data_IF_742944859272
#
_entry.id   IF_742944859272
#
_cell.length_a   1.000
_cell.length_b   1.000
_cell.length_c   1.000
_cell.angle_alpha   90.00
_cell.angle_beta   90.00
_cell.angle_gamma   90.00
#
_symmetry.space_group_name_H-M   'P 1'
#
loop_
_entity.id
_entity.type
_entity.pdbx_description
1 polymer ?
#
# COMPACT_ATOMS: atom_id res chain seq x y z
N UNK A 1 -46.76 -4.51 1.68
CA UNK A 1 -47.31 -5.04 0.21
C UNK A 1 -45.76 -5.96 -0.02
N UNK A 2 -45.75 -6.81 -1.06
CA UNK A 2 -44.60 -7.73 -1.92
C UNK A 2 -44.62 -7.10 -3.05
N UNK A 3 -43.32 -6.98 -3.27
CA UNK A 3 -43.06 -6.80 -4.78
C UNK A 3 -41.92 -6.59 -5.64
N UNK A 4 -40.52 -7.16 -5.79
CA UNK A 4 -39.76 -7.24 -7.03
C UNK A 4 -38.72 -5.86 -6.84
N UNK A 5 -37.55 -5.46 -7.11
CA UNK A 5 -36.12 -5.55 -7.68
C UNK A 5 -35.68 -6.80 -7.66
N UNK A 6 -35.69 -7.39 -8.34
CA UNK A 6 -34.79 -8.64 -9.06
C UNK A 6 -33.97 -7.71 -10.02
N UNK A 7 -32.99 -7.00 -9.48
CA UNK A 7 -31.83 -7.04 -10.57
C UNK A 7 -31.44 -7.57 -11.74
N UNK A 8 -31.58 -7.57 -13.00
CA UNK A 8 -31.47 -8.26 -14.04
C UNK A 8 -29.50 -8.94 -14.06
N UNK A 9 -28.62 -7.59 -13.62
CA UNK A 9 -27.23 -7.78 -13.57
C UNK A 9 -27.05 -9.28 -13.15
N UNK A 10 -27.22 -9.74 -12.39
CA UNK A 10 -26.82 -10.94 -11.32
C UNK A 10 -27.61 -12.32 -11.92
N UNK A 11 -28.48 -12.16 -12.91
CA UNK A 11 -28.60 -13.52 -13.73
C UNK A 11 -27.63 -13.49 -14.87
N UNK A 12 -27.20 -12.32 -15.49
CA UNK A 12 -26.28 -12.53 -16.68
C UNK A 12 -24.72 -12.68 -16.87
N UNK A 13 -24.06 -12.45 -15.38
CA UNK A 13 -23.40 -12.94 -15.04
C UNK A 13 -22.67 -14.25 -14.31
N UNK A 14 -23.78 -14.41 -14.12
CA UNK A 14 -24.28 -16.31 -13.29
C UNK A 14 -24.71 -16.95 -14.83
N UNK A 15 -24.89 -16.68 -15.71
CA UNK A 15 -25.54 -17.34 -17.01
C UNK A 15 -23.77 -17.35 -17.85
N UNK A 16 -23.29 -16.41 -17.83
CA UNK A 16 -21.61 -16.17 -18.76
C UNK A 16 -20.63 -16.96 -18.20
N UNK A 17 -20.60 -17.21 -16.49
CA UNK A 17 -20.04 -18.71 -15.80
C UNK A 17 -19.96 -19.52 -16.35
N UNK A 18 -21.19 -19.61 -16.51
CA UNK A 18 -21.68 -21.39 -16.54
C UNK A 18 -21.62 -21.82 -18.16
N UNK A 19 -21.66 -20.71 -19.29
CA UNK A 19 -21.20 -21.03 -20.56
C UNK A 19 -19.79 -22.19 -20.60
N UNK A 20 -18.94 -21.06 -20.31
CA UNK A 20 -17.07 -21.30 -20.11
C UNK A 20 -16.78 -22.88 -19.98
N UNK A 21 -18.18 -23.40 -18.95
CA UNK A 21 -17.80 -25.09 -18.42
C UNK A 21 -19.09 -25.96 -18.71
N UNK A 22 -19.25 -25.56 -20.06
CA UNK A 22 -20.47 -26.65 -20.49
C UNK A 22 -19.91 -26.87 -21.97
N UNK A 23 -18.77 -27.65 -22.00
CA UNK A 23 -18.15 -27.99 -23.42
C UNK A 23 -17.48 -29.18 -22.69
N UNK A 24 -17.82 -30.53 -21.84
CA UNK A 24 -17.38 -31.38 -21.66
C UNK A 24 -18.25 -32.21 -22.96
N UNK A 25 -17.36 -32.68 -24.14
CA UNK A 25 -17.49 -33.33 -24.87
C UNK A 25 -17.72 -34.93 -24.14
N UNK A 26 -18.77 -35.64 -24.41
CA UNK A 26 -19.15 -36.68 -24.41
C UNK A 26 -18.35 -38.26 -24.58
N UNK A 27 -17.51 -38.32 -24.32
CA UNK A 27 -16.73 -39.08 -24.76
C UNK A 27 -17.83 -40.48 -24.61
N UNK A 28 -17.96 -41.05 -26.01
CA UNK A 28 -18.78 -42.60 -26.44
C UNK A 28 -17.77 -43.47 -25.80
N UNK A 29 -18.61 -44.23 -24.61
CA UNK A 29 -17.81 -45.42 -24.53
C UNK A 29 -17.69 -46.53 -25.76
N UNK A 30 -17.10 -46.66 -26.08
CA UNK A 30 -16.65 -48.15 -27.18
C UNK A 30 -16.17 -49.05 -26.50
N UNK A 31 -17.35 -50.07 -26.56
CA UNK A 31 -17.07 -51.56 -26.19
C UNK A 31 -15.46 -52.10 -26.71
N UNK A 32 -14.76 -52.55 -26.38
CA UNK A 32 -13.29 -52.99 -26.45
C UNK A 32 -13.46 -54.43 -27.45
N UNK A 33 -13.13 -53.43 -28.36
CA UNK A 33 -12.71 -54.64 -29.83
C UNK A 33 -11.62 -55.71 -29.04
N UNK A 34 -11.82 -56.91 -30.11
CA UNK A 34 -10.81 -58.04 -29.45
C UNK A 34 -9.79 -57.60 -30.52
N UNK A 35 -8.42 -56.65 -29.77
CA UNK A 35 -7.52 -57.00 -30.03
C UNK A 35 -6.81 -58.13 -29.39
N UNK A 36 -5.67 -58.42 -30.16
CA UNK A 36 -4.80 -59.69 -29.76
C UNK A 36 -3.46 -58.89 -28.57
N UNK A 37 -3.53 -58.66 -27.64
CA UNK A 37 -2.23 -58.44 -27.11
C UNK A 37 -1.37 -59.58 -27.34
N UNK A 38 -0.01 -58.74 -27.27
CA UNK A 38 0.81 -60.11 -27.15
C UNK A 38 1.17 -60.33 -25.59
N UNK A 39 0.90 -59.37 -24.65
CA UNK A 39 1.14 -59.52 -23.22
C UNK A 39 -0.19 -59.26 -22.90
N UNK A 40 -0.84 -60.47 -21.66
CA UNK A 40 -2.12 -60.22 -21.32
C UNK A 40 -2.08 -60.00 -20.16
N UNK A 41 -2.80 -59.09 -18.98
CA UNK A 41 -3.11 -59.00 -17.93
C UNK A 41 -4.36 -60.00 -17.80
N UNK A 42 -4.41 -60.47 -16.70
CA UNK A 42 -5.34 -61.81 -16.67
C UNK A 42 -6.43 -60.63 -15.55
N UNK A 43 -5.36 -60.88 -14.45
CA UNK A 43 -6.31 -60.18 -12.63
C UNK A 43 -4.98 -59.84 -11.75
N UNK A 44 -5.36 -58.62 -11.17
CA UNK A 44 -5.19 -58.56 -9.81
C UNK A 44 -5.00 -59.53 -8.72
N UNK A 45 -4.30 -59.43 -7.86
CA UNK A 45 -4.51 -59.64 -6.52
C UNK A 45 -5.90 -59.03 -5.82
N UNK A 46 -5.69 -57.70 -5.75
CA UNK A 46 -7.30 -57.28 -5.31
C UNK A 46 -7.14 -55.80 -6.14
N UNK A 47 -8.67 -55.67 -6.60
CA UNK A 47 -9.15 -54.59 -7.04
C UNK A 47 -9.36 -53.27 -6.31
N UNK A 48 -9.33 -53.39 -4.98
CA UNK A 48 -8.89 -52.38 -4.15
C UNK A 48 -7.86 -52.40 -3.21
N UNK A 49 -6.88 -50.93 -3.11
CA UNK A 49 -6.01 -51.24 -2.47
C UNK A 49 -6.00 -49.98 -2.41
N UNK A 50 -4.78 -49.47 -1.05
CA UNK A 50 -4.37 -48.41 -0.77
C UNK A 50 -2.97 -48.00 -1.71
N UNK A 51 -2.39 -46.75 -1.38
CA UNK A 51 -1.02 -46.28 -2.19
C UNK A 51 0.14 -47.00 -1.09
N UNK A 52 0.70 -47.56 -1.37
CA UNK A 52 2.14 -48.43 -0.68
C UNK A 52 1.48 -49.93 -0.49
N UNK A 53 0.42 -50.68 -0.63
CA UNK A 53 -0.05 -51.73 -0.27
C UNK A 53 0.70 -52.68 -1.78
N UNK A 54 0.95 -53.77 -1.31
CA UNK A 54 1.75 -54.91 -2.61
C UNK A 54 0.40 -55.36 -3.23
N UNK A 55 0.69 -55.17 -4.05
CA UNK A 55 -0.42 -56.37 -5.42
C UNK A 55 0.41 -56.80 -6.22
N UNK A 56 -0.09 -58.37 -6.71
CA UNK A 56 0.08 -59.30 -7.97
C UNK A 56 -0.50 -59.27 -8.71
N UNK A 57 0.29 -58.84 -10.29
CA UNK A 57 -0.30 -58.82 -11.66
C UNK A 57 -0.36 -59.77 -11.94
N UNK A 58 -1.43 -60.62 -12.33
CA UNK A 58 -1.28 -61.98 -13.00
C UNK A 58 -1.20 -62.19 -14.60
N UNK A 59 -0.55 -62.68 -15.40
CA UNK A 59 -0.90 -62.84 -16.69
C UNK A 59 0.11 -63.65 -17.42
N UNK A 60 0.42 -63.42 -18.52
CA UNK A 60 1.16 -64.21 -19.60
C UNK A 60 2.44 -62.99 -20.62
N UNK A 61 3.56 -64.12 -21.09
CA UNK A 61 4.30 -63.24 -21.36
C UNK A 61 4.61 -61.91 -21.04
N UNK A 62 5.09 -61.46 -19.83
CA UNK A 62 5.57 -61.08 -19.31
C UNK A 62 7.20 -60.63 -19.56
N UNK A 63 7.90 -62.27 -19.53
CA UNK A 63 8.86 -62.45 -19.75
C UNK A 63 9.64 -62.86 -18.31
N UNK A 64 10.35 -63.35 -18.26
CA UNK A 64 11.49 -63.88 -17.19
C UNK A 64 11.53 -62.98 -16.45
N UNK A 65 12.29 -62.37 -16.48
CA UNK A 65 12.66 -60.77 -16.17
C UNK A 65 12.42 -59.61 -17.01
N UNK A 66 12.21 -58.20 -16.66
CA UNK A 66 11.73 -56.89 -16.50
C UNK A 66 11.99 -56.16 -17.54
N UNK A 67 13.46 -56.46 -18.00
CA UNK A 67 14.15 -56.17 -19.20
C UNK A 67 14.00 -54.29 -19.10
N UNK A 68 12.78 -54.61 -20.63
CA UNK A 68 12.50 -53.09 -20.62
C UNK A 68 10.95 -52.66 -20.49
N UNK A 69 9.98 -53.68 -19.63
CA UNK A 69 8.45 -53.28 -19.64
C UNK A 69 8.32 -53.12 -18.32
N UNK A 70 7.45 -51.81 -18.60
CA UNK A 70 7.29 -50.74 -17.77
C UNK A 70 5.79 -51.09 -16.84
N UNK A 71 5.32 -51.21 -15.85
CA UNK A 71 3.89 -51.20 -15.41
C UNK A 71 3.32 -49.76 -15.01
N UNK A 72 2.55 -49.31 -15.14
CA UNK A 72 1.68 -48.00 -15.50
C UNK A 72 0.43 -48.11 -14.79
N UNK A 73 0.13 -47.37 -13.77
CA UNK A 73 -0.78 -46.73 -12.79
C UNK A 73 -1.40 -45.46 -13.31
N UNK A 74 -2.54 -45.28 -14.49
CA UNK A 74 -3.45 -44.39 -14.49
C UNK A 74 -2.37 -43.28 -15.02
N UNK A 75 -0.91 -43.56 -15.81
CA UNK A 75 -0.50 -42.78 -16.30
C UNK A 75 1.06 -42.74 -15.57
N UNK A 76 1.40 -43.09 -14.64
CA UNK A 76 2.07 -43.39 -13.43
C UNK A 76 3.22 -44.51 -13.57
N UNK A 77 4.55 -44.08 -13.89
CA UNK A 77 5.04 -45.54 -13.97
C UNK A 77 5.72 -46.18 -12.94
N UNK A 78 5.71 -47.58 -12.48
CA UNK A 78 6.15 -47.63 -11.04
C UNK A 78 8.01 -47.49 -11.49
N UNK A 79 7.93 -46.93 -10.41
CA UNK A 79 10.10 -47.11 -10.27
C UNK A 79 10.51 -48.06 -9.86
N UNK A 80 11.56 -48.10 -10.14
CA UNK A 80 12.77 -49.69 -10.34
C UNK A 80 12.63 -50.36 -8.88
N UNK A 81 12.89 -49.31 -8.15
CA UNK A 81 12.48 -49.49 -6.74
C UNK A 81 11.02 -50.32 -5.77
N UNK A 82 9.63 -50.15 -6.95
CA UNK A 82 8.69 -50.56 -6.66
C UNK A 82 8.30 -51.75 -7.01
N UNK A 83 9.34 -52.68 -7.46
CA UNK A 83 9.17 -54.17 -8.19
C UNK A 83 9.79 -54.55 -7.51
N UNK A 84 8.75 -55.54 -6.89
CA UNK A 84 9.18 -57.10 -5.71
C UNK A 84 9.72 -58.06 -6.32
N UNK A 85 9.18 -58.61 -7.69
CA UNK A 85 9.38 -59.85 -8.18
C UNK A 85 8.67 -59.41 -9.67
N UNK A 86 9.01 -60.27 -10.26
CA UNK A 86 9.25 -60.52 -11.69
C UNK A 86 9.32 -61.70 -12.23
N UNK A 87 8.01 -62.11 -12.93
CA UNK A 87 8.34 -64.03 -13.73
C UNK A 87 7.13 -63.51 -14.66
N UNK A 88 7.32 -64.37 -16.22
CA UNK A 88 6.05 -64.71 -17.15
C UNK A 88 4.77 -64.42 -16.78
N UNK A 89 4.74 -64.91 -15.60
CA UNK A 89 3.06 -65.18 -15.14
C UNK A 89 2.54 -63.91 -14.19
N UNK A 90 3.45 -63.82 -13.23
CA UNK A 90 2.88 -62.64 -12.02
C UNK A 90 4.15 -61.51 -12.17
N UNK A 91 3.97 -60.40 -11.47
CA UNK A 91 4.47 -59.22 -11.42
C UNK A 91 4.20 -59.02 -10.07
N UNK A 92 5.10 -58.85 -9.05
CA UNK A 92 5.07 -58.23 -7.42
C UNK A 92 5.42 -56.54 -7.74
N UNK A 93 4.55 -55.99 -7.25
CA UNK A 93 4.93 -54.23 -7.32
C UNK A 93 4.36 -53.40 -5.76
N UNK A 94 4.63 -52.52 -5.34
CA UNK A 94 4.00 -52.02 -4.78
C UNK A 94 3.13 -50.61 -5.46
N UNK A 95 2.51 -50.35 -4.53
CA UNK A 95 1.21 -49.28 -5.49
C UNK A 95 1.98 -47.80 -5.43
N UNK A 96 2.18 -47.17 -6.49
CA UNK A 96 2.83 -46.12 -6.69
C UNK A 96 2.10 -44.85 -5.71
N UNK A 97 3.03 -43.42 -4.75
CA UNK A 97 2.08 -43.04 -4.88
C UNK A 97 1.32 -41.76 -5.34
N UNK A 98 1.67 -41.95 -6.73
CA UNK A 98 0.65 -41.34 -7.82
C UNK A 98 -0.61 -42.29 -8.75
N UNK A 99 -0.53 -43.12 -7.83
CA UNK A 99 -1.98 -44.42 -8.76
C UNK A 99 -2.68 -43.90 -9.25
N UNK A 100 -3.82 -42.95 -8.79
CA UNK A 100 -4.65 -42.18 -9.05
C UNK A 100 -4.08 -40.51 -9.59
N UNK A 101 -3.46 -40.18 -10.14
CA UNK A 101 -3.26 -38.36 -10.87
C UNK A 101 -3.52 -38.34 -12.35
N UNK A 102 -3.59 -37.87 -12.69
CA UNK A 102 -3.43 -37.30 -13.84
C UNK A 102 -3.11 -36.24 -13.64
N UNK A 103 -1.45 -35.78 -13.97
CA UNK A 103 -0.65 -34.74 -13.79
C UNK A 103 0.60 -35.41 -12.43
N UNK A 104 1.49 -36.08 -13.01
CA UNK A 104 2.66 -36.62 -12.15
C UNK A 104 3.56 -34.87 -11.97
N UNK A 105 3.27 -33.62 -12.56
CA UNK A 105 4.08 -32.62 -12.50
C UNK A 105 3.81 -31.41 -11.55
N UNK A 106 2.94 -31.39 -10.60
CA UNK A 106 2.71 -30.48 -9.48
C UNK A 106 2.61 -30.79 -7.98
N UNK A 107 2.71 -31.93 -7.55
CA UNK A 107 3.21 -32.59 -6.31
C UNK A 107 2.05 -32.21 -4.93
N UNK A 108 0.85 -32.02 -5.87
CA UNK A 108 -0.63 -31.53 -5.30
C UNK A 108 -1.17 -32.52 -6.31
N UNK A 109 -1.87 -33.61 -4.88
CA UNK A 109 -3.24 -34.31 -5.36
C UNK A 109 -4.29 -33.66 -6.29
N UNK A 110 -4.11 -33.85 -7.20
CA UNK A 110 -5.57 -33.32 -8.02
C UNK A 110 -6.67 -34.35 -7.02
N UNK A 111 -7.72 -33.84 -6.63
CA UNK A 111 -8.54 -34.44 -6.25
C UNK A 111 -9.62 -34.98 -7.34
N UNK A 112 -9.26 -35.86 -8.55
CA UNK A 112 -10.04 -36.79 -9.21
C UNK A 112 -11.25 -37.22 -8.30
N UNK A 113 -12.57 -37.21 -8.56
CA UNK A 113 -13.86 -37.87 -7.74
C UNK A 113 -13.38 -38.92 -8.34
N UNK A 114 -13.08 -39.85 -9.30
CA UNK A 114 -12.66 -40.86 -10.07
C UNK A 114 -11.95 -42.00 -9.01
N UNK A 115 -11.97 -42.64 -8.22
CA UNK A 115 -11.11 -43.29 -7.53
C UNK A 115 -10.66 -44.24 -8.55
N UNK A 116 -11.24 -44.83 -9.97
CA UNK A 116 -11.42 -45.78 -10.78
C UNK A 116 -9.73 -45.13 -11.63
N UNK A 117 -8.64 -46.62 -11.43
CA UNK A 117 -7.46 -45.86 -12.72
C UNK A 117 -7.48 -47.38 -13.60
N UNK A 118 -6.56 -47.47 -14.20
CA UNK A 118 -6.37 -48.64 -15.35
C UNK A 118 -4.56 -48.68 -15.13
N UNK A 119 -4.77 -49.98 -14.91
CA UNK A 119 -3.77 -50.77 -15.42
C UNK A 119 -2.54 -51.49 -16.52
N UNK A 120 -1.97 -50.91 -16.91
CA UNK A 120 -1.04 -51.70 -18.08
C UNK A 120 0.41 -51.46 -18.31
N UNK A 121 0.94 -52.43 -19.65
CA UNK A 121 2.45 -52.35 -19.82
C UNK A 121 2.49 -51.48 -20.97
N UNK A 122 3.44 -50.70 -21.15
CA UNK A 122 3.53 -49.96 -22.20
C UNK A 122 4.40 -50.10 -23.32
N UNK A 123 5.73 -51.04 -22.74
CA UNK A 123 6.56 -51.16 -24.11
C UNK A 123 6.52 -52.31 -24.64
N UNK A 124 5.23 -53.23 -24.41
CA UNK A 124 4.63 -54.43 -25.25
C UNK A 124 3.51 -54.64 -25.61
N UNK A 125 2.63 -53.53 -25.39
CA UNK A 125 1.22 -53.09 -25.02
C UNK A 125 0.46 -54.38 -24.64
N UNK A 126 0.32 -53.74 -23.64
CA UNK A 126 -0.93 -54.64 -22.69
C UNK A 126 -2.42 -54.17 -23.11
N UNK A 127 -3.21 -55.32 -22.53
CA UNK A 127 -4.66 -54.81 -22.29
C UNK A 127 -4.64 -54.11 -20.98
N UNK A 128 -5.63 -53.41 -20.54
CA UNK A 128 -5.70 -52.55 -19.36
C UNK A 128 -6.63 -53.25 -18.51
N UNK A 129 -6.46 -53.16 -17.28
CA UNK A 129 -7.48 -53.55 -16.25
C UNK A 129 -8.04 -52.50 -15.24
N UNK A 130 -9.04 -52.28 -14.70
CA UNK A 130 -9.41 -51.43 -13.93
C UNK A 130 -9.31 -51.32 -12.37
N UNK A 131 -9.07 -51.02 -11.92
CA UNK A 131 -8.54 -50.76 -9.83
C UNK A 131 -9.51 -49.98 -9.63
N UNK A 132 -9.66 -49.77 -8.12
CA UNK A 132 -9.88 -48.84 -7.23
C UNK A 132 -9.11 -48.49 -6.14
N UNK A 133 -8.66 -47.21 -5.61
CA UNK A 133 -7.85 -46.57 -4.97
C UNK A 133 -8.56 -46.46 -3.60
N UNK A 134 -8.71 -47.14 -2.40
CA UNK A 134 -8.73 -46.65 -1.28
C UNK A 134 -8.24 -45.44 -0.76
N UNK A 135 -9.04 -44.51 -0.81
CA UNK A 135 -8.84 -43.01 0.35
C UNK A 135 -9.33 -42.63 1.20
N UNK A 136 -8.48 -42.62 2.67
CA UNK A 136 -8.57 -42.53 3.59
C UNK A 136 -9.85 -41.33 3.65
N UNK A 137 -10.76 -42.12 4.64
CA UNK A 137 -12.12 -41.37 4.96
C UNK A 137 -11.97 -39.36 5.36
N UNK A 138 -10.95 -39.03 5.85
CA UNK A 138 -10.72 -37.86 6.08
C UNK A 138 -10.68 -36.92 4.99
N UNK A 139 -9.99 -37.70 3.72
CA UNK A 139 -9.62 -37.10 2.72
C UNK A 139 -11.24 -36.27 1.89
N UNK A 140 -12.04 -37.49 2.01
CA UNK A 140 -13.65 -37.19 1.76
C UNK A 140 -13.98 -35.73 2.59
N UNK A 141 -13.58 -35.75 3.72
CA UNK A 141 -14.60 -34.96 4.49
C UNK A 141 -13.71 -33.48 4.40
N UNK A 142 -12.23 -33.54 4.44
CA UNK A 142 -11.38 -32.48 3.92
C UNK A 142 -11.96 -31.93 2.81
N UNK A 143 -11.92 -32.59 1.64
CA UNK A 143 -12.92 -32.25 0.37
C UNK A 143 -13.95 -30.85 1.07
N UNK A 144 -15.14 -32.22 1.33
CA UNK A 144 -16.52 -31.76 1.93
C UNK A 144 -16.30 -30.28 2.30
N UNK A 145 -15.50 -29.93 3.72
CA UNK A 145 -15.02 -28.85 4.87
C UNK A 145 -14.48 -27.52 3.46
N UNK A 146 -13.89 -27.71 2.61
CA UNK A 146 -13.08 -26.98 1.39
C UNK A 146 -14.46 -26.37 0.58
N UNK A 147 -15.66 -27.28 0.00
CA UNK A 147 -16.94 -26.92 -0.19
C UNK A 147 -17.58 -25.74 0.01
N UNK A 148 -17.70 -25.98 1.36
CA UNK A 148 -18.18 -25.33 2.36
C UNK A 148 -17.53 -24.37 2.82
N UNK A 149 -16.29 -24.25 3.07
CA UNK A 149 -15.76 -22.59 3.33
C UNK A 149 -15.96 -21.66 2.29
N UNK A 150 -15.86 -22.08 0.87
CA UNK A 150 -16.27 -21.44 -0.54
C UNK A 150 -17.37 -20.75 -0.26
N UNK A 151 -18.94 -21.54 0.33
CA UNK A 151 -19.83 -20.96 0.43
C UNK A 151 -19.69 -19.71 1.60
N UNK A 152 -19.18 -20.07 2.41
CA UNK A 152 -18.55 -19.40 4.12
C UNK A 152 -18.43 -18.09 3.26
N UNK A 153 -17.17 -18.04 2.70
CA UNK A 153 -16.54 -17.09 1.89
C UNK A 153 -17.52 -16.16 1.09
N UNK A 154 -18.18 -16.67 0.36
CA UNK A 154 -19.40 -15.63 -0.54
C UNK A 154 -20.28 -15.25 0.45
N UNK A 155 -20.86 -16.04 1.22
CA UNK A 155 -22.08 -15.06 2.21
C UNK A 155 -20.86 -14.22 3.14
N UNK A 156 -19.84 -14.02 3.62
CA UNK A 156 -18.80 -13.32 4.30
C UNK A 156 -18.89 -11.93 3.63
N UNK A 157 -18.31 -12.21 2.25
CA UNK A 157 -17.93 -10.81 1.32
C UNK A 157 -19.42 -10.30 1.54
N UNK A 158 -20.02 -11.31 0.84
CA UNK A 158 -21.73 -10.38 0.73
C UNK A 158 -22.13 -9.82 1.63
N UNK A 159 -21.97 -9.96 2.48
CA UNK A 159 -22.69 -9.30 4.15
C UNK A 159 -20.89 -7.66 3.98
N UNK A 160 -20.18 -7.82 3.78
CA UNK A 160 -18.97 -6.54 3.91
C UNK A 160 -19.77 -5.91 2.89
N UNK A 161 -19.70 -6.67 1.83
CA UNK A 161 -20.16 -5.34 0.33
C UNK A 161 -21.61 -4.98 0.83
N UNK A 162 -22.91 -5.59 1.19
CA UNK A 162 -23.90 -5.15 1.80
C UNK A 162 -23.46 -3.83 2.94
N UNK A 163 -22.90 -3.96 4.20
CA UNK A 163 -23.00 -3.32 4.89
C UNK A 163 -21.98 -1.95 4.40
N UNK A 164 -21.54 -1.82 3.18
CA UNK A 164 -20.37 -0.67 2.82
C UNK A 164 -21.56 -0.47 1.62
N UNK A 165 -21.97 -0.83 0.89
CA UNK A 165 -23.31 -0.98 0.31
C UNK A 165 -24.02 0.58 0.31
N UNK A 166 -24.84 -0.09 1.57
CA UNK A 166 -25.97 0.75 2.33
C UNK A 166 -25.15 2.36 2.30
N UNK A 167 -24.13 2.47 2.56
CA UNK A 167 -23.72 3.94 3.36
C UNK A 167 -22.50 4.46 2.36
N UNK A 168 -22.63 3.68 0.98
CA UNK A 168 -21.78 4.58 -0.34
C UNK A 168 -21.88 5.46 -1.12
N UNK A 169 -22.70 6.33 0.02
CA UNK A 169 -23.24 7.12 -0.38
C UNK A 169 -22.62 8.74 0.49
N UNK A 170 -22.39 8.24 1.79
CA UNK A 170 -21.33 9.13 2.32
C UNK A 170 -20.11 9.42 1.81
N UNK A 171 -19.60 10.04 2.24
CA UNK A 171 -18.14 10.79 1.69
C UNK A 171 -17.07 10.19 2.59
N UNK A 172 -17.49 10.39 3.55
CA UNK A 172 -16.36 9.34 4.49
C UNK A 172 -16.17 8.53 4.48
N UNK A 173 -17.47 7.39 3.83
CA UNK A 173 -17.09 6.05 3.71
C UNK A 173 -16.28 5.71 2.45
N UNK A 174 -16.27 6.30 1.60
CA UNK A 174 -15.43 6.30 0.34
C UNK A 174 -13.98 7.17 0.24
N UNK A 175 -13.83 7.92 1.27
CA UNK A 175 -12.31 8.40 1.83
C UNK A 175 -11.74 7.58 2.69
N UNK A 176 -12.51 6.27 3.16
CA UNK A 176 -11.80 5.52 4.21
C UNK A 176 -11.55 4.22 3.18
N UNK A 177 -11.50 4.38 1.99
CA UNK A 177 -10.92 3.03 1.30
C UNK A 177 -9.94 4.24 0.44
N UNK A 178 -8.76 3.09 1.02
CA UNK A 178 -7.57 2.51 0.21
C UNK A 178 -7.08 2.58 -1.07
N UNK A 179 -7.04 3.18 -2.46
CA UNK A 179 -7.20 2.97 -3.81
C UNK A 179 -6.05 2.28 -4.05
N UNK A 180 -4.88 2.87 -3.75
CA UNK A 180 -3.81 2.26 -3.83
C UNK A 180 -3.87 0.87 -2.99
N UNK A 181 -3.68 0.76 -1.58
CA UNK A 181 -4.01 -0.56 -0.96
C UNK A 181 -5.28 -1.52 -1.70
N UNK A 182 -6.14 -1.08 -2.54
CA UNK A 182 -7.35 -2.09 -3.07
C UNK A 182 -6.60 -2.55 -4.55
N UNK A 183 -5.95 -1.67 -5.21
CA UNK A 183 -5.06 -1.85 -6.52
C UNK A 183 -3.73 -2.80 -6.46
N UNK A 184 -3.08 -2.61 -5.79
CA UNK A 184 -2.25 -3.71 -4.86
C UNK A 184 -2.98 -4.96 -4.82
N UNK A 185 -3.95 -5.00 -3.90
CA UNK A 185 -4.92 -6.17 -3.42
C UNK A 185 -5.83 -6.89 -4.86
N UNK A 186 -5.86 -6.43 -6.09
CA UNK A 186 -6.31 -6.91 -6.77
C UNK A 186 -5.23 -7.38 -7.68
N UNK A 187 -4.47 -6.61 -7.82
CA UNK A 187 -3.42 -6.82 -8.40
C UNK A 187 -2.96 -8.37 -8.06
N UNK A 188 -2.59 -8.41 -7.08
CA UNK A 188 -1.86 -9.79 -5.86
C UNK A 188 -2.95 -10.83 -6.56
N UNK A 189 -4.27 -10.73 -6.67
CA UNK A 189 -5.05 -11.91 -6.84
C UNK A 189 -5.00 -11.90 -8.29
N UNK A 190 -5.04 -10.61 -9.43
CA UNK A 190 -4.56 -11.37 -10.51
C UNK A 190 -3.47 -12.70 -10.86
N UNK A 191 -2.67 -12.21 -10.45
CA UNK A 191 -1.56 -12.64 -10.24
C UNK A 191 -1.77 -14.24 -9.58
N UNK A 192 -2.15 -14.35 -8.45
CA UNK A 192 -2.67 -15.83 -8.21
C UNK A 192 -3.78 -16.37 -9.22
N UNK A 193 -4.54 -16.28 -9.81
CA UNK A 193 -5.57 -16.50 -10.60
C UNK A 193 -4.65 -16.70 -12.29
N UNK A 194 -4.26 -16.27 -12.40
CA UNK A 194 -3.00 -16.85 -13.36
C UNK A 194 -2.41 -17.63 -13.56
N UNK A 195 -1.60 -17.73 -11.95
CA UNK A 195 -0.96 -18.81 -11.69
C UNK A 195 -1.80 -19.98 -11.67
N UNK A 196 -3.20 -19.99 -11.04
CA UNK A 196 -4.39 -21.77 -11.04
C UNK A 196 -4.63 -21.30 -12.35
N UNK A 197 -4.96 -20.60 -12.80
CA UNK A 197 -5.52 -20.89 -14.38
C UNK A 197 -4.26 -21.28 -15.90
N UNK A 198 -3.08 -21.35 -15.57
CA UNK A 198 -2.29 -21.38 -16.84
C UNK A 198 -0.58 -22.07 -16.02
N UNK A 199 -0.72 -22.29 -15.15
CA UNK A 199 0.55 -22.85 -14.01
C UNK A 199 0.65 -24.31 -13.39
N UNK A 200 -0.70 -24.04 -12.63
CA UNK A 200 -1.17 -24.89 -11.55
C UNK A 200 -2.86 -24.69 -11.72
N UNK A 201 -3.54 -25.65 -12.51
CA UNK A 201 -4.79 -25.71 -12.55
C UNK A 201 -5.64 -26.09 -11.43
N UNK A 202 -6.11 -25.23 -10.57
CA UNK A 202 -7.02 -25.46 -9.04
C UNK A 202 -8.20 -24.59 -9.63
N UNK A 203 -9.39 -25.30 -9.93
CA UNK A 203 -10.60 -24.72 -9.92
C UNK A 203 -11.42 -23.95 -9.11
N UNK A 204 -11.33 -25.00 -7.62
CA UNK A 204 -11.41 -24.05 -6.48
C UNK A 204 -11.02 -22.91 -6.02
N UNK A 205 -9.25 -23.10 -6.11
CA UNK A 205 -8.73 -21.44 -5.70
C UNK A 205 -8.69 -20.39 -6.79
N UNK A 206 -8.95 -20.57 -7.72
CA UNK A 206 -9.61 -20.09 -8.61
C UNK A 206 -10.65 -19.40 -8.92
N UNK A 207 -11.75 -19.97 -8.31
CA UNK A 207 -13.02 -19.75 -7.82
C UNK A 207 -13.02 -18.61 -6.62
N UNK A 208 -12.30 -19.16 -5.37
CA UNK A 208 -12.02 -18.24 -3.99
C UNK A 208 -11.77 -17.00 -4.28
N UNK A 209 -10.23 -17.06 -4.83
CA UNK A 209 -9.46 -15.89 -5.18
C UNK A 209 -10.10 -14.87 -6.16
N UNK A 210 -11.49 -15.46 -7.03
CA UNK A 210 -12.07 -14.45 -8.31
C UNK A 210 -12.95 -13.79 -7.38
N UNK A 211 -13.34 -14.07 -6.05
CA UNK A 211 -14.79 -13.94 -5.07
C UNK A 211 -13.89 -12.72 -4.85
N UNK A 212 -12.69 -12.55 -4.50
CA UNK A 212 -11.84 -11.52 -4.00
C UNK A 212 -11.76 -10.70 -4.80
N UNK A 213 -11.34 -11.21 -5.81
CA UNK A 213 -11.29 -10.00 -7.11
C UNK A 213 -12.74 -8.82 -7.44
N UNK A 214 -13.44 -9.19 -7.20
CA UNK A 214 -15.14 -9.10 -7.23
C UNK A 214 -15.34 -8.11 -5.97
N UNK A 215 -14.67 -8.88 -4.88
CA UNK A 215 -15.06 -7.97 -3.50
C UNK A 215 -14.37 -6.65 -3.57
N UNK A 216 -13.08 -6.76 -4.28
CA UNK A 216 -12.00 -5.64 -4.17
C UNK A 216 -13.14 -4.54 -5.51
N UNK A 217 -12.50 -5.12 -6.31
CA UNK A 217 -13.05 -4.06 -7.16
C UNK A 217 -14.22 -3.30 -7.02
N UNK A 218 -15.15 -3.77 -6.41
CA UNK A 218 -16.75 -3.21 -5.78
C UNK A 218 -16.22 -1.91 -4.64
N UNK A 219 -15.48 -2.20 -3.65
CA UNK A 219 -14.58 -1.50 -2.69
C UNK A 219 -13.97 0.08 -3.68
N UNK A 220 -13.27 -0.67 -4.39
CA UNK A 220 -12.38 0.47 -5.25
C UNK A 220 -13.05 0.97 -5.92
N UNK A 221 -14.30 1.07 -6.44
CA UNK A 221 -15.28 1.96 -7.19
C UNK A 221 -16.60 2.84 -6.35
N UNK A 222 -16.57 1.95 -4.72
CA UNK A 222 -17.24 2.52 -3.80
C UNK A 222 -15.75 3.86 -3.36
N UNK A 223 -14.51 3.86 -3.30
CA UNK A 223 -13.76 4.37 -3.03
C UNK A 223 -13.21 5.49 -3.89
N UNK A 224 -13.71 5.43 -5.25
CA UNK A 224 -13.56 6.76 -6.05
C UNK A 224 -14.48 7.64 -5.58
N UNK A 225 -15.28 7.46 -4.97
CA UNK A 225 -16.29 8.46 -4.36
C UNK A 225 -17.66 8.72 -5.62
N UNK A 226 -17.26 7.62 -6.67
CA UNK A 226 -18.26 7.66 -8.19
C UNK A 226 -20.00 8.14 -7.49
N UNK A 227 -20.31 7.47 -6.12
CA UNK A 227 -21.77 7.24 -5.68
C UNK A 227 -21.88 8.11 -4.64
N UNK A 228 -21.27 9.31 -4.59
CA UNK A 228 -21.00 10.16 -3.05
C UNK A 228 -22.19 11.30 -3.93
N UNK A 229 -22.97 11.97 -3.10
CA UNK A 229 -24.16 12.85 -3.56
C UNK A 229 -23.03 14.45 -4.08
N UNK A 230 -23.64 14.93 -4.88
CA UNK A 230 -22.77 16.02 -5.37
C UNK A 230 -21.77 16.19 -6.55
N UNK A 231 -20.49 14.69 -6.25
CA UNK A 231 -19.75 14.43 -7.04
C UNK A 231 -20.21 13.88 -8.25
N UNK A 232 -21.27 13.07 -8.43
CA UNK A 232 -21.30 12.01 -9.78
C UNK A 232 -21.78 12.86 -10.67
N UNK A 233 -21.14 14.21 -10.76
CA UNK A 233 -20.91 14.69 -12.41
C UNK A 233 -19.76 15.35 -12.65
N UNK A 234 -18.97 14.44 -11.76
CA UNK A 234 -17.37 14.18 -12.55
C UNK A 234 -16.95 13.09 -12.87
N UNK A 235 -16.49 12.54 -14.17
CA UNK A 235 -15.72 11.67 -15.01
C UNK A 235 -14.76 11.09 -13.49
N UNK A 236 -15.06 9.25 -14.15
CA UNK A 236 -14.88 8.56 -13.13
C UNK A 236 -13.03 8.64 -13.16
N UNK A 237 -12.13 9.01 -14.08
CA UNK A 237 -11.04 9.18 -14.26
C UNK A 237 -10.75 10.52 -13.15
N UNK A 238 -11.09 11.57 -13.49
CA UNK A 238 -11.67 12.41 -12.20
C UNK A 238 -11.36 12.42 -11.10
N UNK A 239 -12.35 11.45 -10.76
CA UNK A 239 -12.82 11.09 -9.28
C UNK A 239 -11.53 10.13 -9.24
N UNK A 240 -11.30 8.94 -9.77
CA UNK A 240 -9.56 8.52 -9.09
C UNK A 240 -8.58 9.45 -9.26
N UNK A 241 -8.20 10.51 -9.96
CA UNK A 241 -7.36 11.44 -9.89
C UNK A 241 -7.60 11.85 -8.89
N UNK A 242 -8.60 12.89 -7.95
CA UNK A 242 -8.86 13.39 -7.07
C UNK A 242 -8.12 12.23 -5.74
N UNK A 243 -9.07 10.98 -5.49
CA UNK A 243 -8.87 10.45 -4.98
C UNK A 243 -7.14 9.64 -4.27
N UNK A 244 -6.44 9.86 -5.24
CA UNK A 244 -5.21 9.19 -5.55
C UNK A 244 -4.56 10.53 -5.01
N UNK A 245 -4.93 11.78 -5.20
CA UNK A 245 -3.95 12.99 -4.60
C UNK A 245 -4.54 13.30 -3.09
N UNK A 246 -5.35 12.72 -2.58
CA UNK A 246 -5.70 12.70 -1.12
C UNK A 246 -5.06 11.62 -0.65
N UNK A 247 -5.09 10.69 -1.44
CA UNK A 247 -3.74 9.44 -0.54
C UNK A 247 -2.61 9.38 -0.73
N UNK A 248 -2.08 10.03 -1.43
CA UNK A 248 -0.79 10.29 -1.91
C UNK A 248 -0.50 11.78 -0.67
N UNK A 249 -1.17 12.53 -0.02
CA UNK A 249 -0.64 13.35 0.89
C UNK A 249 -0.52 12.51 2.32
N UNK A 250 -1.74 11.62 2.81
CA UNK A 250 -1.54 10.75 3.71
C UNK A 250 -0.47 9.90 3.57
N UNK A 251 -0.13 9.25 2.50
CA UNK A 251 1.27 8.46 2.57
C UNK A 251 2.31 9.25 2.59
N UNK A 252 2.71 10.55 2.12
CA UNK A 252 3.75 11.36 2.30
C UNK A 252 3.64 11.68 3.50
N UNK A 253 2.58 12.23 4.54
CA UNK A 253 2.66 12.42 5.66
C UNK A 253 3.26 11.07 6.81
N UNK A 254 2.62 9.85 6.52
CA UNK A 254 3.03 8.67 7.07
C UNK A 254 4.59 8.31 6.61
N UNK A 255 5.37 8.72 5.92
CA UNK A 255 6.46 8.84 4.96
C UNK A 255 7.35 9.65 5.83
N UNK A 256 6.91 10.53 5.79
CA UNK A 256 7.56 11.87 6.70
C UNK A 256 8.34 11.30 8.04
N UNK A 257 6.86 10.62 8.88
CA UNK A 257 7.20 10.36 9.95
C UNK A 257 8.27 9.18 10.36
N UNK A 258 8.56 8.39 8.99
CA UNK A 258 9.63 7.47 9.25
C UNK A 258 11.20 7.81 8.99
N UNK A 259 11.44 9.14 8.51
CA UNK A 259 12.51 9.88 8.20
C UNK A 259 12.83 10.75 9.18
N UNK A 260 14.51 10.41 10.44
CA UNK A 260 14.69 11.61 10.89
C UNK A 260 15.73 12.73 9.93
N UNK A 261 15.17 13.81 10.08
CA UNK A 261 16.25 14.64 9.22
C UNK A 261 17.39 15.28 9.53
N UNK A 262 18.15 15.47 8.93
CA UNK A 262 19.61 15.73 8.99
C UNK A 262 19.53 17.24 9.81
N UNK A 263 20.02 17.47 11.05
CA UNK A 263 19.72 18.80 12.17
C UNK A 263 18.44 18.63 12.40
N UNK A 264 18.28 17.42 12.66
CA UNK A 264 16.37 17.41 13.55
C UNK A 264 16.63 17.92 15.01
N UNK A 265 17.45 18.30 15.34
CA UNK A 265 17.56 19.06 16.91
C UNK A 265 17.42 20.50 16.28
N UNK A 266 18.17 21.37 15.49
CA UNK A 266 17.49 22.67 14.71
C UNK A 266 16.29 22.84 14.52
N UNK A 267 15.53 21.77 13.91
CA UNK A 267 14.43 21.82 13.82
C UNK A 267 13.32 21.79 14.90
N UNK A 268 13.55 20.89 15.73
CA UNK A 268 12.94 20.86 17.66
C UNK A 268 12.96 22.08 18.26
N UNK A 269 14.44 22.81 17.67
CA UNK A 269 14.38 24.31 18.39
C UNK A 269 13.56 25.49 18.01
N UNK A 270 13.76 24.90 16.53
CA UNK A 270 12.36 25.91 15.61
C UNK A 270 11.34 25.74 16.32
N UNK A 271 10.63 24.73 16.23
CA UNK A 271 9.53 24.39 17.07
C UNK A 271 9.16 25.11 18.10
N UNK A 272 10.02 24.43 19.43
CA UNK A 272 10.17 25.16 20.58
C UNK A 272 9.88 26.37 20.32
N UNK A 273 10.87 27.35 19.43
CA UNK A 273 10.45 28.71 19.53
C UNK A 273 8.99 29.17 19.00
N UNK A 274 8.54 28.44 18.08
CA UNK A 274 7.30 29.28 17.65
C UNK A 274 6.08 28.66 18.57
N UNK A 275 6.16 27.30 19.29
CA UNK A 275 5.44 27.12 20.58
C UNK A 275 5.32 28.25 22.01
N UNK A 276 6.19 29.07 21.86
CA UNK A 276 6.47 29.76 22.59
C UNK A 276 7.15 31.27 22.72
N UNK A 277 6.00 31.66 21.40
CA UNK A 277 6.62 32.83 20.86
C UNK A 277 5.59 34.14 21.70
N UNK A 278 4.37 33.93 22.31
CA UNK A 278 3.55 34.65 23.37
C UNK A 278 3.79 34.11 25.02
N UNK A 279 5.19 33.89 25.12
CA UNK A 279 5.65 33.19 26.53
C UNK A 279 4.81 32.50 27.29
N UNK A 280 3.25 32.05 26.62
CA UNK A 280 2.68 30.64 26.99
C UNK A 280 3.42 29.08 26.38
N UNK A 281 3.48 28.05 26.96
CA UNK A 281 3.47 26.91 26.40
C UNK A 281 2.09 25.86 26.63
N UNK A 282 1.44 26.08 25.29
CA UNK A 282 0.30 24.92 25.62
C UNK A 282 0.29 23.84 25.74
N UNK A 283 -0.08 22.96 26.74
CA UNK A 283 0.45 21.46 26.83
C UNK A 283 0.17 21.05 25.69
N UNK A 284 -0.48 21.10 24.77
CA UNK A 284 -1.29 20.31 23.23
C UNK A 284 0.62 20.41 22.71
N UNK A 285 0.87 21.91 22.40
CA UNK A 285 1.69 22.46 21.31
C UNK A 285 3.45 21.23 22.18
N UNK A 286 3.26 21.56 23.26
CA UNK A 286 4.47 20.37 24.25
C UNK A 286 3.98 19.07 23.70
N UNK A 287 2.85 18.48 23.79
CA UNK A 287 2.54 16.95 23.66
C UNK A 287 3.09 16.48 22.33
N UNK A 288 2.97 17.07 21.03
CA UNK A 288 3.18 17.62 19.64
C UNK A 288 4.49 17.46 19.58
N UNK A 289 5.41 18.46 20.29
CA UNK A 289 6.89 18.28 19.71
C UNK A 289 7.39 17.29 20.39
N UNK A 290 7.03 16.43 21.51
CA UNK A 290 7.45 15.90 22.09
C UNK A 290 7.08 14.09 21.37
N UNK A 291 5.91 13.93 20.55
CA UNK A 291 5.66 13.08 19.87
C UNK A 291 6.64 13.35 18.65
N UNK A 292 6.82 14.33 18.03
CA UNK A 292 8.18 14.33 17.50
C UNK A 292 9.84 14.19 17.98
N UNK A 293 10.09 14.42 19.05
CA UNK A 293 11.38 14.28 19.73
C UNK A 293 11.39 12.91 20.15
N UNK A 294 10.60 12.28 20.19
CA UNK A 294 10.22 10.35 20.74
C UNK A 294 10.66 9.77 19.38
N UNK A 295 9.89 10.10 18.28
CA UNK A 295 9.95 9.36 17.22
C UNK A 295 10.91 9.49 16.10
N UNK A 296 12.16 10.85 16.41
CA UNK A 296 12.92 10.94 15.92
C UNK A 296 14.35 10.84 17.25
N UNK A 297 14.24 9.88 18.24
CA UNK A 297 15.08 9.19 18.91
C UNK A 297 15.64 10.68 19.74
N UNK A 298 15.50 11.77 19.89
CA UNK A 298 15.84 12.98 20.30
C UNK A 298 15.66 13.29 21.38
N UNK A 299 16.80 13.46 22.41
CA UNK A 299 16.44 14.36 23.83
C UNK A 299 15.67 15.78 24.11
N UNK A 300 14.53 15.61 24.10
CA UNK A 300 13.51 16.92 24.16
C UNK A 300 13.36 17.12 25.86
N UNK A 301 13.79 18.51 26.25
CA UNK A 301 13.65 18.73 27.49
C UNK A 301 13.06 20.31 27.38
N UNK A 302 12.26 20.53 27.37
CA UNK A 302 11.69 22.08 27.36
C UNK A 302 11.88 22.91 28.66
N UNK A 303 12.35 22.15 29.87
CA UNK A 303 12.67 23.45 30.95
C UNK A 303 14.31 23.44 30.73
N UNK A 304 15.35 22.67 29.91
CA UNK A 304 16.33 23.41 29.62
C UNK A 304 16.09 24.12 28.64
N UNK A 305 15.42 24.17 27.70
CA UNK A 305 15.47 25.51 26.46
C UNK A 305 14.74 26.48 26.93
N UNK A 306 13.81 26.36 27.94
CA UNK A 306 13.49 27.53 28.54
C UNK A 306 14.27 28.26 29.30
N UNK A 307 15.13 27.53 30.12
CA UNK A 307 16.08 27.86 30.69
C UNK A 307 17.56 28.91 30.09
N UNK A 308 17.83 28.46 28.55
CA UNK A 308 18.79 29.30 27.90
C UNK A 308 17.73 30.69 27.20
N UNK A 309 16.56 30.63 27.17
CA UNK A 309 15.75 32.05 26.89
C UNK A 309 16.19 33.49 27.44
N UNK A 310 17.25 34.26 26.49
CA UNK A 310 16.73 35.56 27.52
C UNK A 310 15.29 35.91 27.19
N UNK A 311 14.76 36.64 28.20
CA UNK A 311 13.19 37.67 28.05
C UNK A 311 13.70 38.59 27.67
N UNK A 312 12.13 38.90 26.97
CA UNK A 312 12.13 40.13 25.79
C UNK A 312 11.57 39.66 24.82
N UNK A 313 10.04 39.70 24.90
CA UNK A 313 8.69 39.51 23.80
C UNK A 313 9.11 39.82 22.56
N UNK A 314 9.81 40.55 22.04
CA UNK A 314 10.16 41.52 20.58
C UNK A 314 11.22 40.93 20.02
N UNK A 315 12.57 40.69 21.41
CA UNK A 315 13.81 39.75 20.60
C UNK A 315 13.10 38.47 20.04
N UNK A 316 12.39 37.61 20.76
CA UNK A 316 12.15 36.59 20.28
C UNK A 316 11.86 36.07 18.82
N UNK A 317 10.98 37.32 18.24
CA UNK A 317 10.31 37.01 16.96
C UNK A 317 11.61 37.66 15.80
N UNK A 318 12.80 38.13 16.22
CA UNK A 318 13.71 38.47 15.15
C UNK A 318 14.49 37.00 15.75
N UNK A 319 15.01 36.73 16.59
CA UNK A 319 15.67 35.60 16.80
C UNK A 319 15.18 34.10 16.34
N UNK A 320 13.94 34.08 16.34
CA UNK A 320 12.89 32.87 15.42
C UNK A 320 13.58 33.31 14.30
N UNK A 321 12.97 33.60 13.24
CA UNK A 321 13.53 34.40 12.23
C UNK A 321 15.17 33.78 11.59
N UNK A 322 16.23 34.68 12.58
CA UNK A 322 17.35 34.62 12.48
C UNK A 322 17.68 33.08 12.66
N UNK A 323 16.73 31.69 13.66
CA UNK A 323 17.69 30.79 13.71
C UNK A 323 17.11 30.09 12.27
N UNK A 324 15.14 30.34 12.02
CA UNK A 324 15.38 29.41 10.31
C UNK A 324 16.48 30.03 9.54
N UNK A 325 16.52 30.97 9.56
CA UNK A 325 17.33 31.94 8.51
C UNK A 325 18.70 30.76 8.87
N UNK A 326 19.68 30.93 9.87
CA UNK A 326 20.52 29.86 10.00
C UNK A 326 20.19 28.14 9.63
N UNK A 327 19.23 27.95 9.73
CA UNK A 327 18.84 26.52 9.68
C UNK A 327 19.16 26.35 8.11
N UNK A 328 18.55 27.64 6.99
CA UNK A 328 18.36 27.42 5.44
C UNK A 328 19.93 27.65 5.07
N UNK A 329 20.63 28.84 5.71
CA UNK A 329 21.96 29.09 5.17
C UNK A 329 22.82 27.64 5.18
N UNK A 330 22.37 26.26 5.99
CA UNK A 330 23.09 25.46 5.84
C UNK A 330 22.92 24.19 4.81
N UNK A 331 22.07 24.98 3.74
CA UNK A 331 21.54 24.37 2.85
C UNK A 331 21.35 22.80 3.11
N UNK A 332 20.25 22.94 3.69
CA UNK A 332 19.56 21.63 4.11
C UNK A 332 18.38 21.10 3.14
N UNK A 333 18.74 19.61 2.81
CA UNK A 333 18.13 19.05 1.31
C UNK A 333 16.36 19.60 1.35
N UNK A 334 15.74 19.82 -0.03
CA UNK A 334 14.73 20.24 -0.20
C UNK A 334 13.73 19.95 1.10
N UNK A 335 13.43 18.17 0.75
CA UNK A 335 12.55 17.52 1.41
C UNK A 335 12.72 17.93 3.03
N UNK A 336 13.79 17.89 3.66
CA UNK A 336 13.55 18.41 5.32
C UNK A 336 12.91 20.00 5.54
N UNK A 337 13.01 20.66 4.32
CA UNK A 337 12.51 22.16 4.16
C UNK A 337 10.88 21.90 3.88
N UNK A 338 10.59 21.30 3.33
CA UNK A 338 9.01 20.82 3.11
C UNK A 338 8.47 20.45 4.73
N UNK A 339 9.36 19.40 5.34
CA UNK A 339 8.81 18.68 6.60
C UNK A 339 8.57 19.66 7.27
N UNK A 340 10.01 21.07 7.70
CA UNK A 340 9.72 21.99 8.56
C UNK A 340 8.63 22.90 8.14
N UNK A 341 8.19 23.07 7.13
CA UNK A 341 6.88 23.60 6.54
C UNK A 341 5.81 22.86 6.85
N UNK A 342 5.74 21.88 6.82
CA UNK A 342 4.11 21.30 7.25
C UNK A 342 4.14 20.47 8.97
N UNK A 343 5.25 20.70 9.25
CA UNK A 343 5.44 20.71 11.02
C UNK A 343 4.90 22.40 11.80
N UNK A 344 5.22 23.36 10.85
CA UNK A 344 5.07 24.57 11.49
C UNK A 344 3.47 24.90 11.11
N UNK A 345 2.68 24.21 9.73
CA UNK A 345 1.71 24.48 9.74
C UNK A 345 1.18 23.45 10.79
N UNK A 346 1.20 22.35 10.88
CA UNK A 346 0.05 21.65 11.43
C UNK A 346 0.39 22.33 13.37
N UNK A 347 1.15 23.05 13.70
CA UNK A 347 1.29 23.08 14.95
C UNK A 347 0.43 24.30 14.77
N UNK A 348 0.44 25.34 14.06
CA UNK A 348 -0.44 26.42 13.92
C UNK A 348 -2.29 26.01 13.68
N UNK A 349 -2.18 24.49 12.97
CA UNK A 349 -3.37 24.58 13.04
C UNK A 349 -3.72 23.67 13.92
N UNK A 350 -3.26 23.19 14.96
CA UNK A 350 -3.30 22.12 15.84
C UNK A 350 -4.31 22.55 16.97
N UNK A 351 -4.92 24.05 16.87
CA UNK A 351 -5.56 24.91 17.92
C UNK A 351 -6.25 25.19 17.17
N UNK A 352 -7.52 25.25 17.96
CA UNK A 352 -8.82 25.65 17.40
C UNK A 352 -9.31 27.04 17.07
N UNK A 353 -7.76 27.57 17.40
CA UNK A 353 -7.55 29.01 17.84
C UNK A 353 -6.22 29.80 17.17
N UNK A 354 -6.29 30.32 16.09
CA UNK A 354 -4.65 30.78 15.87
C UNK A 354 -4.60 32.04 16.38
N UNK A 355 -3.44 32.37 17.32
CA UNK A 355 -3.22 34.15 17.82
C UNK A 355 -2.51 35.08 16.76
N UNK A 356 -2.46 36.16 17.06
CA UNK A 356 -2.28 37.59 16.74
C UNK A 356 -0.38 37.41 16.08
N UNK A 357 0.13 36.32 17.47
CA UNK A 357 1.42 36.09 17.56
C UNK A 357 1.77 35.19 16.37
N UNK A 358 1.22 34.44 16.52
CA UNK A 358 1.91 32.92 15.42
C UNK A 358 0.61 33.57 14.41
N UNK A 359 0.12 34.26 13.95
CA UNK A 359 -0.07 34.59 12.41
C UNK A 359 1.01 35.79 11.74
N UNK A 360 0.86 36.49 12.48
CA UNK A 360 2.59 37.41 12.49
C UNK A 360 3.66 36.83 12.30
N UNK A 361 4.36 36.07 12.98
CA UNK A 361 5.67 35.13 12.58
C UNK A 361 5.39 34.05 11.38
N UNK A 362 4.61 33.16 11.59
CA UNK A 362 4.16 32.84 10.39
C UNK A 362 4.29 32.61 9.17
N UNK A 363 3.48 34.04 9.22
CA UNK A 363 3.20 34.51 7.82
C UNK A 363 4.90 35.57 7.16
N UNK A 364 5.82 35.48 8.42
CA UNK A 364 7.00 36.24 7.91
C UNK A 364 8.16 34.22 7.31
N UNK A 365 7.66 33.56 8.24
CA UNK A 365 8.80 32.11 8.28
C UNK A 365 7.91 31.28 7.03
N UNK A 366 6.23 31.50 6.77
CA UNK A 366 6.38 30.39 5.90
C UNK A 366 6.35 30.80 4.15
N UNK A 367 6.54 32.27 4.00
CA UNK A 367 6.82 32.60 2.55
C UNK A 367 8.65 32.37 2.27
N UNK A 368 9.44 32.60 3.64
CA UNK A 368 10.89 32.54 3.54
C UNK A 368 11.30 31.05 3.32
N UNK A 369 10.59 30.09 3.87
CA UNK A 369 10.50 28.70 4.06
C UNK A 369 10.51 28.31 2.15
N UNK A 370 8.93 28.62 1.20
CA UNK A 370 8.55 28.53 0.68
C UNK A 370 9.67 29.34 -0.86
N UNK A 371 10.30 30.22 -0.46
CA UNK A 371 10.94 30.95 -1.60
C UNK A 371 12.54 30.08 -1.53
N UNK A 372 13.01 29.49 -0.37
CA UNK A 372 14.22 29.07 -0.51
C UNK A 372 13.53 27.35 -1.37
N UNK A 373 12.60 26.66 -1.59
CA UNK A 373 11.91 25.78 -1.48
C UNK A 373 11.77 25.60 -3.55
N UNK A 374 11.29 27.03 -3.61
CA UNK A 374 11.18 27.09 -5.11
C UNK A 374 12.46 27.81 -6.11
N UNK A 375 13.51 28.49 -5.21
CA UNK A 375 14.64 28.79 -5.58
C UNK A 375 14.55 29.80 -6.21
N UNK A 376 14.08 30.77 -5.35
CA UNK A 376 14.37 32.35 -5.45
C UNK A 376 13.11 32.81 -6.56
N UNK A 377 12.15 32.15 -6.92
CA UNK A 377 11.50 32.82 -7.73
C UNK A 377 9.65 33.68 -7.08
N UNK A 378 10.61 34.95 -7.32
CA UNK A 378 9.60 36.07 -7.43
C UNK A 378 9.20 36.61 -6.23
N UNK A 379 10.02 36.07 -5.19
CA UNK A 379 8.49 36.41 -3.84
C UNK A 379 8.77 37.44 -3.31
N UNK A 380 7.98 38.34 -3.13
CA UNK A 380 7.63 40.57 -2.63
C UNK A 380 8.03 39.95 -1.44
N UNK A 381 9.67 41.05 -1.25
CA UNK A 381 10.34 41.12 0.03
C UNK A 381 9.81 42.90 0.50
N UNK A 382 9.82 42.86 1.85
CA UNK A 382 9.51 44.63 2.12
C UNK A 382 11.07 44.42 2.91
N UNK A 383 11.09 45.80 2.35
CA UNK A 383 12.46 46.33 2.96
C UNK A 383 12.42 47.25 3.83
N UNK A 384 12.63 47.25 5.02
CA UNK A 384 12.87 48.24 6.01
C UNK A 384 13.77 49.32 6.06
N UNK A 385 13.52 50.55 5.93
CA UNK A 385 14.52 51.44 5.76
C UNK A 385 14.52 52.78 7.03
N UNK A 386 15.81 52.90 7.42
CA UNK A 386 16.07 54.04 8.29
C UNK A 386 16.50 54.99 7.61
N UNK A 387 15.54 56.30 7.52
CA UNK A 387 15.96 57.55 7.07
C UNK A 387 16.07 58.64 8.23
N UNK A 388 17.53 58.90 8.22
CA UNK A 388 18.38 59.72 9.09
C UNK A 388 17.72 60.68 9.25
N UNK A 389 17.21 61.97 10.21
CA UNK A 389 16.65 63.18 10.37
C UNK A 389 17.83 64.28 10.87
N UNK A 390 19.07 63.33 11.26
CA UNK A 390 20.10 64.47 11.83
C UNK A 390 21.40 63.90 11.37
N UNK A 391 22.66 64.56 11.50
CA UNK A 391 24.21 64.17 11.50
C UNK A 391 24.45 63.09 12.24
N UNK A 392 24.08 63.11 13.56
CA UNK A 392 24.53 62.73 14.50
C UNK A 392 23.79 61.44 14.81
N UNK A 393 22.53 60.99 14.53
CA UNK A 393 21.54 59.80 13.98
C UNK A 393 22.38 59.39 12.71
N UNK A 394 23.20 59.81 11.78
CA UNK A 394 23.80 59.19 10.42
C UNK A 394 24.85 58.50 11.62
N UNK A 395 25.64 59.34 12.49
CA UNK A 395 26.90 58.34 12.77
C UNK A 395 26.47 57.38 13.61
N UNK A 396 25.42 57.15 14.30
CA UNK A 396 24.82 56.48 15.33
C UNK A 396 24.80 55.50 14.58
N UNK A 397 23.61 55.12 13.38
CA UNK A 397 23.47 54.34 12.34
C UNK A 397 24.54 53.67 11.35
N UNK A 398 26.25 54.12 11.56
CA UNK A 398 26.88 53.76 10.95
C UNK A 398 27.59 52.96 11.96
N UNK A 399 27.33 53.33 13.44
CA UNK A 399 27.80 52.30 14.05
C UNK A 399 27.01 51.45 14.46
N UNK A 400 25.81 51.86 14.58
CA UNK A 400 24.84 49.98 14.73
C UNK A 400 24.87 49.29 13.76
N UNK A 401 24.54 49.45 12.26
CA UNK A 401 24.56 48.89 11.32
C UNK A 401 25.47 49.01 10.11
N UNK A 402 27.39 48.62 10.18
CA UNK A 402 28.06 48.92 9.91
C UNK A 402 28.12 48.53 8.55
N UNK A 403 27.34 47.89 8.58
CA UNK A 403 26.90 46.92 6.97
C UNK A 403 26.07 47.40 5.97
N UNK A 404 25.48 48.67 6.37
CA UNK A 404 23.68 48.51 5.95
C UNK A 404 23.40 49.15 4.63
N UNK A 405 23.45 49.02 4.10
CA UNK A 405 23.08 49.48 2.11
C UNK A 405 22.18 50.70 2.02
N UNK A 406 23.35 51.66 1.58
CA UNK A 406 22.76 53.11 1.52
C UNK A 406 21.62 53.04 0.25
N UNK A 407 20.64 53.38 0.36
CA UNK A 407 19.22 53.56 -0.97
C UNK A 407 19.13 55.12 -1.04
N UNK A 408 18.71 55.50 -2.59
CA UNK A 408 18.30 56.86 -2.28
C UNK A 408 16.65 56.56 -2.55
N UNK A 409 16.34 57.78 -1.63
CA UNK A 409 14.83 57.06 -1.88
C UNK A 409 14.27 58.65 -2.34
N UNK A 410 12.25 58.95 -2.53
CA UNK A 410 12.07 60.02 -2.45
C UNK A 410 12.55 61.01 -1.28
N UNK A 411 12.80 60.78 0.09
CA UNK A 411 12.92 61.65 0.64
C UNK A 411 14.23 61.56 1.09
N UNK A 412 15.12 60.93 0.51
CA UNK A 412 16.50 61.53 0.76
C UNK A 412 17.34 60.27 0.77
N UNK A 413 18.51 59.96 0.99
CA UNK A 413 19.18 58.97 2.06
C UNK A 413 18.74 58.20 3.10
N UNK A 414 18.57 56.62 2.76
CA UNK A 414 17.62 56.11 3.66
C UNK A 414 19.38 54.77 4.21
N UNK A 415 18.94 54.01 5.17
CA UNK A 415 19.95 52.87 5.08
C UNK A 415 18.98 51.72 5.19
N UNK A 416 19.19 50.35 4.59
CA UNK A 416 18.63 49.14 4.61
C UNK A 416 19.05 48.91 5.45
N UNK A 417 17.90 48.09 6.77
CA UNK A 417 18.19 47.24 7.04
C UNK A 417 18.15 45.54 6.97
N UNK A 418 17.32 45.62 6.50
CA UNK A 418 17.00 43.88 6.08
C UNK A 418 15.47 43.82 5.24
N UNK A 419 15.32 42.75 4.72
CA UNK A 419 14.43 42.29 3.79
C UNK A 419 13.28 41.51 4.43
N UNK A 420 12.09 41.43 4.24
CA UNK A 420 11.07 40.74 5.30
C UNK A 420 10.04 39.84 4.15
N UNK A 421 9.19 38.95 4.71
CA UNK A 421 8.63 38.56 3.13
C UNK A 421 7.07 38.92 4.06
N UNK A 422 6.78 39.55 4.96
CA UNK A 422 5.76 39.80 5.72
C UNK A 422 5.48 41.21 6.09
N UNK A 423 4.82 42.25 5.47
CA UNK A 423 4.41 43.47 5.93
C UNK A 423 4.01 43.80 7.00
N UNK A 424 3.45 43.03 8.02
CA UNK A 424 3.31 43.09 9.64
C UNK A 424 4.51 42.91 9.79
N UNK A 425 5.07 42.02 10.17
CA UNK A 425 6.69 41.95 10.49
C UNK A 425 7.81 43.10 9.96
N UNK A 426 7.60 43.46 9.19
CA UNK A 426 8.67 44.58 8.78
C UNK A 426 8.32 45.95 9.44
N UNK A 427 6.61 46.17 9.37
CA UNK A 427 5.92 47.23 10.43
C UNK A 427 6.76 46.61 11.87
N UNK A 428 6.07 45.68 12.61
CA UNK A 428 6.93 45.26 13.97
C UNK A 428 8.33 45.72 13.99
N UNK A 429 9.00 45.47 12.84
CA UNK A 429 10.80 45.70 13.08
C UNK A 429 10.98 47.32 12.92
N UNK A 430 9.98 48.29 12.45
CA UNK A 430 9.80 49.79 12.17
C UNK A 430 9.77 50.36 13.46
N UNK A 431 8.88 49.15 13.63
CA UNK A 431 8.19 50.14 15.22
C UNK A 431 9.80 50.01 16.59
N UNK A 432 10.18 48.42 16.34
CA UNK A 432 11.57 48.74 17.48
C UNK A 432 12.81 50.44 17.07
N UNK A 433 12.77 50.13 16.11
CA UNK A 433 13.52 51.21 15.71
C UNK A 433 12.87 53.07 15.73
N UNK A 434 11.46 52.90 16.08
CA UNK A 434 11.28 53.98 16.58
C UNK A 434 10.88 54.34 17.96
N UNK A 435 11.08 53.55 18.75
CA UNK A 435 11.44 53.46 19.97
C UNK A 435 12.65 53.94 20.73
N UNK A 436 13.83 53.75 19.73
CA UNK A 436 14.84 54.54 20.03
C UNK A 436 15.18 55.70 19.16
N UNK A 437 13.54 56.27 18.92
CA UNK A 437 13.50 57.63 18.37
C UNK A 437 14.35 57.70 16.62
N UNK A 438 14.35 56.29 15.57
CA UNK A 438 14.60 56.52 14.22
C UNK A 438 13.22 56.82 13.74
N UNK A 439 13.38 57.74 12.70
CA UNK A 439 12.09 57.57 11.40
C UNK A 439 12.76 56.13 10.72
N UNK A 440 11.75 55.41 10.62
CA UNK A 440 11.73 54.18 9.55
C UNK A 440 10.35 53.96 8.37
N UNK A 441 10.89 53.44 7.61
CA UNK A 441 9.41 53.22 6.94
C UNK A 441 9.62 51.73 5.69
N UNK A 442 8.65 51.14 5.47
CA UNK A 442 8.27 49.91 5.13
C UNK A 442 8.57 50.18 3.58
N UNK A 443 9.38 50.04 2.72
CA UNK A 443 9.27 50.41 1.39
C UNK A 443 8.85 48.57 0.92
N UNK A 444 7.50 49.04 -0.07
CA UNK A 444 7.18 47.79 -0.90
C UNK A 444 7.60 47.96 -2.37
N UNK A 445 8.56 46.66 -2.63
CA UNK A 445 9.24 46.27 -3.99
C UNK A 445 8.36 47.12 -4.83
N UNK A 446 8.74 47.56 -6.03
CA UNK A 446 8.10 48.57 -7.30
C UNK A 446 7.72 47.03 -8.07
N UNK A 447 6.02 46.55 -8.02
CA UNK A 447 5.24 45.87 -8.56
C UNK A 447 5.35 46.15 -10.13
#
# INVERSE_FOLDING_TARGET
MKSKFTSPIFSIIILLTIILVSCKNEETVELPSKQDYGIKIFRLSKLEFSIGDTIEVYGKNFGETKVNSVLVFDGTEVSDEGYISWNDSTIKVIVPKDAINLSAETGLVNLSLSNIGKIYIINKESNSLSYEVLRPWYVSVISYFVQISLLITVVFIYLKINKMWKRKHEREVAESQSLVGLSIYIANCVLWVCYYAFVQFDDKSLADTSIYIFEGSIFFLIGTGIFVKGQRRLGLWNLIKQALRLERKEADYLLKKWFRPANAEAIIGILHQIAMIDEEYDPKEEELIKAFAKEWNIDYNPAKLNLERHKGTEDNYIRLRKTVEKYLDREPPLEQVAQLKDMITTMIQADEKITYEEEMISSELLPMIENYLKGDEGTIQYLVLIVPQSSEQEDSIAELLPNAEKIYTSGGMAYMIDSFYSKKFAEMVCNQYREINYFTIVKTPDT
#
